data_IF_327904886387
#
_entry.id   IF_327904886387
#
_cell.length_a   1.000
_cell.length_b   1.000
_cell.length_c   1.000
_cell.angle_alpha   90.00
_cell.angle_beta   90.00
_cell.angle_gamma   90.00
#
_symmetry.space_group_name_H-M   'P 1'
#
loop_
_entity.id
_entity.type
_entity.pdbx_description
1 polymer ?
#
# COMPACT_ATOMS: atom_id res chain seq x y z
N UNK A 1 -12.76 7.20 0.96
CA UNK A 1 -11.75 6.46 1.64
C UNK A 1 -10.65 7.54 2.49
N UNK A 2 -10.44 6.96 4.12
CA UNK A 2 -9.36 8.05 4.75
C UNK A 2 -8.58 6.75 5.18
N UNK A 3 -7.22 7.07 4.36
CA UNK A 3 -5.95 7.18 4.99
C UNK A 3 -4.78 7.67 5.87
N UNK A 4 -4.49 7.05 7.03
CA UNK A 4 -3.14 7.71 7.46
C UNK A 4 -2.65 7.18 7.23
N UNK A 5 -1.20 7.38 7.32
CA UNK A 5 0.05 6.90 7.15
C UNK A 5 0.48 7.88 8.32
N UNK A 6 0.74 6.87 9.51
CA UNK A 6 1.27 7.20 10.62
C UNK A 6 3.07 6.72 10.88
N UNK A 7 3.76 7.38 11.14
CA UNK A 7 5.73 6.71 11.15
C UNK A 7 5.54 6.45 12.94
N UNK A 8 5.79 5.21 13.16
CA UNK A 8 6.31 4.76 14.45
C UNK A 8 4.97 3.54 14.83
N UNK A 9 5.06 3.33 15.91
CA UNK A 9 4.00 2.64 16.41
C UNK A 9 2.40 3.09 16.69
N UNK A 10 1.57 2.34 16.69
CA UNK A 10 0.30 3.12 16.37
C UNK A 10 -0.15 4.01 17.32
N UNK A 11 -0.23 4.85 17.15
CA UNK A 11 -0.61 5.87 18.07
C UNK A 11 -1.97 5.74 18.92
N UNK A 12 -2.11 5.52 20.08
CA UNK A 12 -3.29 5.22 20.86
C UNK A 12 -4.36 6.43 20.02
N UNK A 13 -5.73 5.64 20.03
CA UNK A 13 -6.94 6.23 19.41
C UNK A 13 -7.18 7.79 19.88
N UNK A 14 -7.31 8.82 19.62
CA UNK A 14 -7.16 10.23 20.08
C UNK A 14 -8.39 9.86 20.86
N UNK A 15 -8.59 9.82 22.42
CA UNK A 15 -9.77 10.27 23.16
C UNK A 15 -10.29 11.88 22.49
N UNK A 16 -11.67 12.12 22.63
CA UNK A 16 -12.71 12.74 23.26
C UNK A 16 -11.83 14.24 22.78
N UNK A 17 -11.46 14.23 23.71
CA UNK A 17 -10.80 15.74 24.10
C UNK A 17 -10.02 16.24 23.35
N UNK A 18 -9.03 15.45 22.40
CA UNK A 18 -8.04 15.29 21.60
C UNK A 18 -8.51 15.85 20.07
N UNK A 19 -9.57 14.81 19.90
CA UNK A 19 -10.20 15.40 18.76
C UNK A 19 -11.26 16.70 18.89
N UNK A 20 -11.68 16.69 20.33
CA UNK A 20 -12.27 18.20 19.84
C UNK A 20 -11.51 19.65 20.15
N UNK A 21 -9.85 19.15 20.17
CA UNK A 21 -9.25 20.16 20.20
C UNK A 21 -8.48 20.24 18.66
N UNK A 22 -8.74 18.98 17.75
CA UNK A 22 -7.88 18.77 16.60
C UNK A 22 -9.37 19.68 15.96
N UNK A 23 -10.63 19.44 15.94
CA UNK A 23 -11.71 19.93 15.11
C UNK A 23 -11.27 21.64 15.36
N UNK A 24 -11.13 22.19 16.69
CA UNK A 24 -10.84 23.53 17.08
C UNK A 24 -9.50 24.10 15.89
N UNK A 25 -9.04 23.69 16.10
CA UNK A 25 -7.52 23.81 15.30
C UNK A 25 -8.12 23.48 14.15
N UNK A 26 -8.91 22.66 13.24
CA UNK A 26 -9.34 22.79 11.90
C UNK A 26 -10.08 23.63 11.94
N UNK A 27 -10.81 25.04 12.63
CA UNK A 27 -11.85 25.49 12.39
C UNK A 27 -13.42 25.07 12.40
N UNK A 28 -13.30 23.98 12.58
CA UNK A 28 -14.62 23.34 12.63
C UNK A 28 -14.90 23.41 14.53
N UNK A 29 -16.39 24.61 14.46
CA UNK A 29 -17.45 24.67 15.88
C UNK A 29 -18.08 24.19 16.41
N UNK A 30 -18.81 22.53 15.51
CA UNK A 30 -19.43 22.01 15.49
C UNK A 30 -19.02 20.95 17.20
N UNK A 31 -20.05 20.47 18.16
CA UNK A 31 -19.65 19.60 19.10
C UNK A 31 -19.42 18.25 18.07
N UNK A 32 -18.21 17.41 18.72
CA UNK A 32 -18.27 16.36 18.35
C UNK A 32 -19.03 14.82 18.64
N UNK A 33 -20.20 15.31 18.93
CA UNK A 33 -21.36 14.44 18.99
C UNK A 33 -21.75 14.83 17.80
N UNK A 34 -22.26 15.92 17.37
CA UNK A 34 -22.82 16.34 16.07
C UNK A 34 -21.81 15.76 14.89
N UNK A 35 -20.97 16.19 15.02
CA UNK A 35 -19.71 15.46 14.09
C UNK A 35 -19.79 13.92 13.60
N UNK A 36 -19.78 13.26 14.79
CA UNK A 36 -20.20 11.89 14.48
C UNK A 36 -21.13 11.60 14.06
N UNK A 37 -22.53 12.00 14.61
CA UNK A 37 -24.25 11.73 13.96
C UNK A 37 -24.25 12.38 12.12
N UNK A 38 -23.48 13.60 12.35
CA UNK A 38 -22.95 13.83 10.20
C UNK A 38 -22.16 12.68 9.46
N UNK A 39 -21.07 12.41 10.29
CA UNK A 39 -20.32 11.50 9.17
C UNK A 39 -21.32 10.00 9.56
N UNK A 40 -21.82 9.63 10.24
CA UNK A 40 -22.99 8.53 10.63
C UNK A 40 -23.89 8.18 9.60
N UNK A 41 -24.63 9.65 9.13
CA UNK A 41 -25.42 9.57 8.55
C UNK A 41 -25.22 9.73 6.89
N UNK A 42 -24.06 9.94 7.15
CA UNK A 42 -23.34 10.00 5.18
C UNK A 42 -22.72 8.81 5.07
N UNK A 43 -21.98 7.86 5.94
CA UNK A 43 -21.10 6.58 5.77
C UNK A 43 -21.08 5.61 7.34
N UNK A 44 -21.09 4.33 6.67
CA UNK A 44 -21.28 3.30 7.40
C UNK A 44 -19.78 2.81 7.57
N UNK A 45 -19.10 2.56 8.68
CA UNK A 45 -17.96 2.09 8.56
C UNK A 45 -17.55 0.76 8.74
N UNK A 46 -17.04 -0.13 7.54
CA UNK A 46 -17.08 -1.03 6.83
C UNK A 46 -16.41 -2.10 7.77
N UNK A 47 -14.57 -1.75 7.67
CA UNK A 47 -13.96 -2.40 8.37
C UNK A 47 -13.00 -1.09 8.69
N UNK A 48 -11.86 -1.79 9.71
CA UNK A 48 -10.79 -0.93 10.00
C UNK A 48 -9.41 -2.27 9.93
N UNK A 49 -8.69 -1.57 8.83
CA UNK A 49 -7.62 -2.21 8.90
C UNK A 49 -6.06 -1.51 9.20
N UNK A 50 -4.91 -2.54 9.94
CA UNK A 50 -3.93 -2.10 10.21
C UNK A 50 -2.81 -2.76 9.75
N UNK A 51 -2.32 -2.14 9.37
CA UNK A 51 -0.77 -2.35 8.53
C UNK A 51 0.42 -2.04 8.75
N UNK A 52 1.53 -2.95 7.85
CA UNK A 52 3.23 -2.70 8.90
C UNK A 52 4.00 -2.29 7.29
N UNK A 53 4.09 -1.11 6.81
CA UNK A 53 5.30 -0.89 5.84
C UNK A 53 6.28 -1.80 5.94
N UNK A 54 6.64 -2.70 5.12
CA UNK A 54 7.98 -3.36 4.97
C UNK A 54 9.33 -2.91 4.35
N UNK A 55 8.82 -2.27 2.79
CA UNK A 55 9.35 -1.75 2.56
C UNK A 55 8.85 -0.22 1.50
N UNK A 56 9.53 0.89 1.79
CA UNK A 56 9.11 1.72 1.23
C UNK A 56 9.91 2.76 0.52
N UNK A 57 9.36 2.70 -0.77
CA UNK A 57 10.45 4.00 -1.90
C UNK A 57 9.79 4.90 -2.15
N UNK A 58 10.46 6.38 -1.92
CA UNK A 58 9.25 7.19 -2.11
C UNK A 58 8.44 7.49 -1.35
N UNK A 59 7.05 8.48 -1.76
CA UNK A 59 6.14 8.50 -1.25
C UNK A 59 4.73 9.47 -2.09
N UNK A 60 3.79 8.83 -1.70
CA UNK A 60 2.98 9.20 -2.61
C UNK A 60 2.70 11.30 -2.67
N UNK A 61 2.52 11.76 -3.51
CA UNK A 61 2.10 13.40 -3.48
C UNK A 61 0.88 13.47 -4.11
N UNK A 62 0.43 14.66 -3.71
CA UNK A 62 -0.73 14.85 -3.97
C UNK A 62 -0.54 15.03 -6.07
N UNK A 63 -1.79 14.72 -6.73
CA UNK A 63 -2.01 14.63 -8.01
C UNK A 63 -1.18 12.98 -8.48
N UNK A 64 -0.73 11.76 -8.03
CA UNK A 64 0.19 10.95 -7.56
C UNK A 64 -0.91 10.07 -8.13
N UNK A 65 -0.73 9.02 -9.87
CA UNK A 65 -1.82 7.52 -9.38
C UNK A 65 -1.14 6.12 -8.49
N UNK A 66 -1.88 5.48 -7.93
CA UNK A 66 -1.34 4.50 -7.24
C UNK A 66 -2.50 3.31 -7.79
N UNK A 67 -1.45 2.55 -8.16
CA UNK A 67 -1.96 0.61 -8.66
C UNK A 67 -1.72 0.16 -6.80
N UNK A 68 -2.71 -0.10 -6.27
CA UNK A 68 -2.88 -1.24 -4.91
C UNK A 68 -3.14 -2.36 -5.21
N UNK A 69 -1.99 -3.45 -5.28
CA UNK A 69 -1.95 -5.16 -5.41
C UNK A 69 -2.69 -5.91 -4.26
N UNK A 70 -3.31 -5.99 -3.69
CA UNK A 70 -3.87 -6.96 -2.46
C UNK A 70 -3.57 -8.49 -2.73
N UNK A 71 -2.83 -9.17 -2.38
CA UNK A 71 -2.05 -10.67 -2.00
C UNK A 71 -2.89 -11.23 -0.95
N UNK A 72 -3.17 -12.56 -0.96
CA UNK A 72 -3.47 -13.41 -0.53
C UNK A 72 -2.04 -14.58 -0.74
N UNK A 73 -1.63 -14.30 0.92
CA UNK A 73 -0.53 -14.89 0.72
C UNK A 73 -0.28 -16.10 1.48
N UNK A 74 0.50 -17.22 0.57
CA UNK A 74 0.45 -18.53 1.54
C UNK A 74 1.63 -19.02 2.27
N UNK A 75 2.81 -18.27 1.99
CA UNK A 75 3.97 -18.32 2.30
C UNK A 75 4.71 -16.74 2.36
N UNK A 76 4.33 -16.61 4.26
CA UNK A 76 4.58 -15.45 3.88
C UNK A 76 6.44 -15.22 3.95
N UNK A 77 7.11 -15.41 5.28
CA UNK A 77 8.68 -15.60 4.87
C UNK A 77 9.15 -16.00 3.69
N UNK A 78 9.11 -16.42 2.98
CA UNK A 78 9.32 -16.61 1.45
C UNK A 78 8.76 -15.39 0.79
N UNK A 79 7.25 -15.04 1.03
CA UNK A 79 6.90 -14.06 -0.21
C UNK A 79 7.73 -12.51 0.35
N UNK A 80 7.69 -12.52 1.33
CA UNK A 80 8.89 -10.64 2.29
C UNK A 80 9.92 -11.31 1.28
N UNK A 81 10.63 -12.13 1.49
CA UNK A 81 12.03 -12.75 1.26
C UNK A 81 11.98 -12.52 -0.72
N UNK A 82 10.92 -11.99 -1.17
CA UNK A 82 10.38 -12.47 -2.53
C UNK A 82 10.26 -10.70 -3.52
N UNK A 83 9.84 -10.28 -2.47
CA UNK A 83 9.70 -8.98 -2.30
C UNK A 83 10.80 -8.00 -2.01
N UNK A 84 11.63 -8.10 -1.21
CA UNK A 84 12.71 -7.50 -1.13
C UNK A 84 13.90 -7.86 -1.71
N UNK A 85 13.66 -9.31 -2.61
CA UNK A 85 15.22 -9.80 -3.38
C UNK A 85 15.27 -9.78 -4.85
N UNK A 86 13.61 -9.66 -4.70
CA UNK A 86 13.26 -9.36 -6.41
C UNK A 86 12.70 -8.58 -6.88
N UNK A 87 11.11 -7.91 -6.35
CA UNK A 87 10.38 -6.79 -6.65
C UNK A 87 11.22 -5.09 -6.10
N UNK A 88 11.73 -5.47 -4.84
CA UNK A 88 12.13 -4.33 -4.12
C UNK A 88 13.59 -3.90 -5.15
N UNK A 89 14.61 -4.34 -5.96
CA UNK A 89 15.71 -3.81 -6.64
C UNK A 89 15.06 -2.99 -7.94
N UNK A 90 14.17 -4.14 -8.86
CA UNK A 90 13.35 -3.19 -9.70
C UNK A 90 13.02 -1.75 -9.74
N UNK A 91 11.91 -2.22 -8.73
CA UNK A 91 11.40 -0.49 -8.30
C UNK A 91 12.25 0.14 -7.89
N UNK A 92 12.95 -0.14 -6.97
CA UNK A 92 14.47 0.97 -7.29
C UNK A 92 14.94 1.54 -8.67
N UNK A 93 14.91 0.23 -9.07
CA UNK A 93 15.57 1.29 -10.60
C UNK A 93 14.17 2.02 -11.11
N UNK A 94 13.11 1.53 -11.16
CA UNK A 94 12.03 1.92 -12.18
C UNK A 94 12.11 3.66 -11.17
N UNK A 95 11.82 3.82 -10.09
CA UNK A 95 11.83 5.12 -9.25
C UNK A 95 13.10 5.70 -10.01
N UNK A 96 14.24 5.22 -9.81
CA UNK A 96 15.52 6.36 -10.33
C UNK A 96 15.47 6.23 -11.97
N UNK A 97 14.53 5.66 -12.76
CA UNK A 97 14.25 5.91 -13.96
C UNK A 97 13.49 7.38 -13.95
N UNK A 98 12.53 7.52 -13.37
CA UNK A 98 11.10 8.50 -13.07
C UNK A 98 10.20 7.71 -13.63
N UNK A 99 10.07 6.47 -14.25
CA UNK A 99 8.61 5.95 -14.64
C UNK A 99 8.01 5.60 -13.61
N UNK A 100 8.00 5.45 -12.16
CA UNK A 100 7.87 5.86 -11.31
C UNK A 100 8.20 6.78 -10.23
N UNK A 101 7.35 6.79 -9.54
CA UNK A 101 7.22 8.46 -8.20
C UNK A 101 7.86 7.42 -6.61
N UNK A 102 7.38 6.52 -6.61
CA UNK A 102 7.67 4.75 -5.52
C UNK A 102 6.87 4.22 -5.67
N UNK A 103 6.89 3.17 -4.48
CA UNK A 103 6.53 1.65 -4.27
C UNK A 103 6.57 1.48 -2.84
N UNK A 104 5.87 1.00 -2.58
CA UNK A 104 5.67 0.14 -0.81
C UNK A 104 5.38 -1.23 -1.07
N UNK A 105 5.45 -1.47 0.16
CA UNK A 105 5.12 -3.42 0.38
C UNK A 105 4.60 -3.10 1.37
N UNK A 106 3.63 -3.47 1.89
CA UNK A 106 2.95 -4.02 3.53
C UNK A 106 2.89 -5.21 3.65
N UNK A 107 2.52 -5.80 5.02
CA UNK A 107 1.54 -6.96 5.66
C UNK A 107 0.64 -6.01 5.89
N UNK A 108 -0.51 -6.88 6.27
CA UNK A 108 -1.74 -6.91 7.40
C UNK A 108 -1.03 -7.55 8.53
N UNK A 109 -1.62 -6.24 9.60
CA UNK A 109 -1.38 -6.58 11.06
C UNK A 109 -2.71 -6.66 11.78
N UNK A 110 -3.78 -6.46 11.19
CA UNK A 110 -5.14 -6.43 11.82
C UNK A 110 -6.31 -6.29 10.81
N UNK A 111 -7.10 -6.86 10.40
CA UNK A 111 -7.45 -8.80 11.46
C UNK A 111 -6.55 -9.07 10.77
N UNK A 112 -6.40 -10.36 12.14
CA UNK A 112 -5.03 -11.45 11.68
C UNK A 112 -6.57 -12.54 11.70
N UNK A 113 -5.66 -14.03 11.11
CA UNK A 113 -6.43 -15.11 11.06
C UNK A 113 -7.17 -15.69 9.69
N UNK A 114 -7.15 -17.12 9.78
CA UNK A 114 -7.26 -17.96 8.25
C UNK A 114 -8.26 -16.84 7.50
N UNK A 115 -9.39 -16.08 8.36
CA UNK A 115 -10.56 -15.68 7.27
C UNK A 115 -10.05 -13.98 6.78
N UNK A 116 -8.54 -14.21 6.55
CA UNK A 116 -8.41 -12.87 5.83
C UNK A 116 -8.26 -13.62 4.14
N UNK A 117 -9.00 -12.17 3.16
CA UNK A 117 -9.11 -12.75 1.82
C UNK A 117 -7.55 -12.07 1.12
N UNK A 118 -7.15 -10.99 2.10
CA UNK A 118 -5.60 -10.59 1.71
C UNK A 118 -4.54 -10.52 2.84
N UNK A 119 -3.64 -10.52 2.77
CA UNK A 119 -2.13 -10.29 3.88
C UNK A 119 -1.56 -9.57 3.69
N UNK A 120 -1.40 -9.21 2.57
CA UNK A 120 -0.40 -8.24 1.87
C UNK A 120 -1.09 -7.54 0.78
N UNK A 121 -0.45 -6.25 0.68
CA UNK A 121 -0.53 -5.46 -0.72
C UNK A 121 1.06 -4.42 -0.94
N UNK A 122 1.13 -4.27 -2.52
CA UNK A 122 2.23 -3.40 -2.80
C UNK A 122 1.30 -2.15 -3.29
N UNK A 123 2.18 -1.24 -3.37
CA UNK A 123 1.65 0.32 -4.14
C UNK A 123 2.53 0.85 -4.77
N UNK A 124 2.02 0.81 -6.24
CA UNK A 124 3.11 1.17 -6.94
C UNK A 124 2.61 2.57 -7.37
N UNK A 125 3.65 3.69 -7.59
CA UNK A 125 3.32 5.42 -7.25
C UNK A 125 3.61 5.80 -8.75
N UNK A 126 2.88 6.20 -9.26
CA UNK A 126 3.26 6.85 -10.18
C UNK A 126 3.26 8.41 -10.29
N UNK A 127 3.69 9.37 -11.52
CA UNK A 127 3.64 10.70 -11.23
C UNK A 127 2.50 11.24 -12.17
N UNK A 128 1.97 10.59 -13.29
CA UNK A 128 0.99 10.88 -14.26
C UNK A 128 0.27 9.32 -14.37
N UNK A 129 -1.18 10.28 -15.36
CA UNK A 129 -2.05 8.98 -15.74
C UNK A 129 -1.46 8.17 -16.62
N UNK A 130 -0.35 8.94 -17.78
CA UNK A 130 0.49 8.37 -18.51
C UNK A 130 1.35 7.49 -18.24
N UNK A 131 2.17 7.86 -17.00
CA UNK A 131 3.19 7.38 -16.76
C UNK A 131 2.31 5.46 -16.29
N UNK A 132 1.52 5.88 -15.52
CA UNK A 132 0.64 4.57 -14.70
C UNK A 132 0.41 3.27 -16.01
N UNK A 133 -0.37 3.97 -17.21
CA UNK A 133 -0.76 3.00 -18.08
C UNK A 133 0.55 3.20 -18.70
N UNK A 134 1.57 3.30 -19.17
CA UNK A 134 2.50 3.39 -20.24
C UNK A 134 3.12 1.54 -19.70
N UNK A 135 3.22 1.18 -21.00
CA UNK A 135 4.18 -0.19 -21.06
C UNK A 135 5.13 -0.30 -20.58
N UNK A 136 5.38 -0.80 -19.73
CA UNK A 136 7.28 -0.91 -18.90
C UNK A 136 7.56 -2.54 -19.44
N UNK A 137 8.83 -3.27 -19.33
CA UNK A 137 8.89 -4.71 -19.62
C UNK A 137 9.47 -4.63 -18.38
N UNK A 138 8.72 -5.50 -17.51
CA UNK A 138 8.96 -6.15 -16.84
C UNK A 138 10.82 -6.81 -16.64
N UNK A 139 10.45 -7.79 -17.93
CA UNK A 139 11.32 -8.67 -18.22
C UNK A 139 12.98 -7.84 -18.57
N UNK A 140 12.66 -6.59 -19.26
CA UNK A 140 14.03 -6.29 -19.43
C UNK A 140 14.04 -5.71 -18.48
N UNK A 141 13.58 -4.76 -17.24
CA UNK A 141 14.00 -4.55 -15.84
C UNK A 141 14.61 -6.02 -15.39
N UNK A 142 14.26 -7.23 -14.95
CA UNK A 142 14.62 -8.12 -14.15
C UNK A 142 16.19 -8.64 -14.74
N UNK A 143 16.25 -8.60 -16.14
CA UNK A 143 17.58 -9.03 -16.67
C UNK A 143 18.36 -8.33 -16.45
N UNK A 144 18.18 -6.95 -16.85
CA UNK A 144 19.19 -6.11 -16.65
C UNK A 144 19.74 -6.08 -14.52
N UNK A 145 18.87 -5.70 -13.55
CA UNK A 145 18.72 -5.74 -11.99
C UNK A 145 19.57 -7.11 -11.90
N UNK A 146 18.94 -8.26 -12.21
CA UNK A 146 19.20 -9.56 -11.59
C UNK A 146 19.73 -10.50 -12.95
N UNK A 147 21.08 -9.93 -13.27
CA UNK A 147 22.27 -10.53 -14.14
C UNK A 147 22.31 -11.96 -13.57
N UNK A 148 21.87 -12.88 -14.66
CA UNK A 148 22.43 -14.67 -14.57
C UNK A 148 21.43 -15.46 -13.65
N UNK A 149 20.22 -14.56 -13.15
CA UNK A 149 18.70 -15.30 -12.98
C UNK A 149 17.82 -15.29 -13.76
N UNK A 150 17.40 -16.73 -13.61
CA UNK A 150 16.30 -16.79 -14.90
C UNK A 150 14.95 -16.13 -14.68
N UNK A 151 14.46 -15.53 -15.67
CA UNK A 151 13.33 -15.03 -15.17
C UNK A 151 11.97 -15.29 -15.32
N UNK A 152 11.66 -16.36 -16.03
CA UNK A 152 10.75 -17.23 -15.85
C UNK A 152 10.81 -18.05 -14.97
N UNK A 153 11.57 -19.01 -14.50
CA UNK A 153 12.17 -19.72 -13.18
C UNK A 153 11.75 -18.81 -12.19
N UNK A 154 11.75 -17.39 -12.05
CA UNK A 154 11.74 -16.33 -11.06
C UNK A 154 10.06 -16.15 -10.65
N UNK A 155 9.73 -16.11 -12.13
CA UNK A 155 8.13 -15.60 -11.82
C UNK A 155 7.51 -16.92 -11.70
N UNK A 156 7.82 -17.73 -11.86
CA UNK A 156 6.93 -19.15 -11.83
C UNK A 156 6.62 -19.42 -10.01
N UNK A 157 7.92 -19.16 -9.10
CA UNK A 157 7.36 -19.26 -7.75
C UNK A 157 6.23 -18.40 -6.91
N UNK A 158 5.70 -17.09 -8.23
CA UNK A 158 4.95 -16.42 -7.33
C UNK A 158 3.64 -16.89 -7.27
N UNK A 159 2.92 -17.96 -7.94
CA UNK A 159 1.77 -18.23 -7.87
C UNK A 159 1.65 -19.44 -6.44
N UNK A 160 2.98 -19.46 -5.93
CA UNK A 160 3.25 -20.67 -5.29
C UNK A 160 2.99 -19.69 -3.90
N UNK A 161 3.61 -18.50 -3.74
CA UNK A 161 3.84 -17.67 -2.82
C UNK A 161 2.12 -16.87 -2.81
N UNK A 162 1.80 -16.15 -3.65
CA UNK A 162 0.82 -14.83 -3.50
C UNK A 162 -0.36 -15.38 -4.63
N UNK A 163 -1.05 -15.23 -3.96
CA UNK A 163 -2.61 -14.83 -5.36
C UNK A 163 -2.74 -13.44 -5.39
N UNK A 164 -2.66 -12.67 -6.76
CA UNK A 164 -3.50 -11.02 -6.64
C UNK A 164 -4.99 -11.26 -6.48
N UNK A 165 -5.52 -11.29 -5.13
CA UNK A 165 -6.70 -11.00 -5.28
C UNK A 165 -7.77 -9.94 -5.62
N UNK A 166 -7.21 -8.87 -5.50
CA UNK A 166 -7.30 -7.28 -6.28
C UNK A 166 -6.43 -6.22 -6.51
N UNK A 167 -6.68 -5.64 -7.35
CA UNK A 167 -5.96 -4.37 -7.86
C UNK A 167 -7.27 -2.97 -8.14
N UNK A 168 -6.42 -1.99 -7.34
CA UNK A 168 -7.42 -0.77 -7.29
C UNK A 168 -6.63 0.34 -7.91
N UNK A 169 -7.08 1.35 -8.52
CA UNK A 169 -6.90 2.33 -8.78
C UNK A 169 -6.89 3.72 -7.99
N UNK A 170 -6.26 4.25 -7.42
CA UNK A 170 -5.85 5.02 -6.22
C UNK A 170 -6.00 6.79 -6.91
N UNK A 171 -6.65 8.03 -6.79
CA UNK A 171 -6.35 8.83 -7.20
C UNK A 171 -6.26 10.31 -6.51
#
# INVERSE_FOLDING_TARGET
MISTISEGAPRAPIGREGFEKALQKAGVSMPVSDWYANRDSLSSLVSTEMWRPRIRLGAPQKDHYLFLNYMKVHDAPEYIDFENNVWRPMAEEWVKEGSQSGWVFATKVLPSGTDTTYAAYSADIYPSWDAAFKQRSVRTTFDKIHSGKNFQQTMDRLPKLRDLTRRELWV
#
